data_IF_187917925882
#
_entry.id   IF_187917925882
#
_cell.length_a   1.000
_cell.length_b   1.000
_cell.length_c   1.000
_cell.angle_alpha   90.00
_cell.angle_beta   90.00
_cell.angle_gamma   90.00
#
_symmetry.space_group_name_H-M   'P 1'
#
loop_
_entity.id
_entity.type
_entity.pdbx_description
1 polymer ?
#
# COMPACT_ATOMS: atom_id res chain seq x y z
N UNK A 1 10.51 -7.50 24.02
CA UNK A 1 12.01 -7.56 23.78
C UNK A 1 12.20 -5.77 23.71
N UNK A 2 13.17 -5.26 22.82
CA UNK A 2 13.64 -4.18 22.91
C UNK A 2 12.35 -3.18 21.38
N UNK A 3 11.91 -1.89 22.23
CA UNK A 3 11.13 -1.08 21.36
C UNK A 3 11.20 -1.57 19.74
N UNK A 4 12.37 -0.75 19.45
CA UNK A 4 12.69 -1.35 17.91
C UNK A 4 12.45 -2.72 17.26
N UNK A 5 12.79 -3.69 18.29
CA UNK A 5 12.57 -4.67 17.30
C UNK A 5 10.85 -5.06 17.48
N UNK A 6 9.97 -4.32 18.13
CA UNK A 6 8.80 -4.63 18.10
C UNK A 6 8.00 -3.55 17.33
N UNK A 7 8.30 -2.40 17.20
CA UNK A 7 8.06 -1.76 16.19
C UNK A 7 8.60 -2.04 14.67
N UNK A 8 9.70 -2.74 14.32
CA UNK A 8 10.17 -3.53 12.91
C UNK A 8 9.31 -5.32 12.60
N UNK A 9 9.06 -5.53 13.71
CA UNK A 9 8.11 -6.56 13.60
C UNK A 9 6.82 -6.19 13.24
N UNK A 10 6.05 -5.55 13.26
CA UNK A 10 4.63 -4.78 13.27
C UNK A 10 4.74 -4.12 12.17
N UNK A 11 5.45 -3.40 11.77
CA UNK A 11 5.79 -3.10 10.61
C UNK A 11 5.36 -3.92 9.04
N UNK A 12 6.46 -4.93 9.64
CA UNK A 12 6.92 -6.40 8.51
C UNK A 12 5.57 -6.62 8.50
N UNK A 13 4.93 -7.00 9.74
CA UNK A 13 3.64 -7.91 9.65
C UNK A 13 2.55 -7.47 9.03
N UNK A 14 2.52 -5.68 9.74
CA UNK A 14 0.89 -5.08 8.89
C UNK A 14 1.55 -5.11 7.18
N UNK A 15 2.58 -4.67 6.41
CA UNK A 15 2.59 -4.53 4.90
C UNK A 15 2.49 -6.11 4.55
N UNK A 16 2.86 -7.20 5.32
CA UNK A 16 2.82 -8.09 4.57
C UNK A 16 1.38 -8.38 4.46
N UNK A 17 0.82 -8.04 5.10
CA UNK A 17 -0.72 -8.21 5.47
C UNK A 17 -1.46 -7.06 4.73
N UNK A 18 -1.05 -6.16 4.92
CA UNK A 18 -1.71 -5.27 3.64
C UNK A 18 -1.04 -5.38 2.27
N UNK A 19 -0.38 -6.07 1.70
CA UNK A 19 -0.04 -6.40 0.48
C UNK A 19 -1.19 -7.90 -0.06
N UNK A 20 -1.39 -8.55 1.14
CA UNK A 20 -2.41 -9.78 0.70
C UNK A 20 -3.53 -9.68 0.59
N UNK A 21 -3.87 -8.31 1.51
CA UNK A 21 -5.65 -7.71 1.61
C UNK A 21 -5.57 -6.84 0.30
N UNK A 22 -4.90 -6.14 -0.21
CA UNK A 22 -4.30 -5.10 -1.08
C UNK A 22 -5.21 -3.76 0.16
N UNK A 23 -4.57 -3.55 1.05
CA UNK A 23 -5.42 -2.24 1.47
C UNK A 23 -4.23 -1.03 0.98
N UNK A 24 -5.59 -0.25 1.32
CA UNK A 24 -5.78 1.38 0.69
C UNK A 24 -4.85 2.09 1.87
N UNK A 25 -3.71 2.84 1.67
CA UNK A 25 -2.79 3.88 2.78
C UNK A 25 -2.31 3.67 3.69
N UNK A 26 -1.00 2.98 3.33
CA UNK A 26 0.04 2.04 3.64
C UNK A 26 0.30 3.03 4.80
N UNK A 27 0.80 4.15 4.21
CA UNK A 27 1.73 5.30 4.97
C UNK A 27 1.55 5.59 6.68
N UNK A 28 -0.27 5.73 6.58
CA UNK A 28 -1.12 6.00 7.87
C UNK A 28 -1.06 4.56 8.36
N UNK A 29 -1.53 3.27 7.77
CA UNK A 29 -1.33 2.35 8.50
C UNK A 29 -0.12 2.03 9.10
N UNK A 30 1.63 2.36 8.59
CA UNK A 30 2.70 1.78 8.94
C UNK A 30 2.88 2.81 10.37
N UNK A 31 2.27 4.08 10.46
CA UNK A 31 2.04 4.80 11.58
C UNK A 31 1.69 4.06 12.63
N UNK A 32 0.24 3.98 12.59
CA UNK A 32 -0.42 3.03 13.33
C UNK A 32 0.38 1.71 13.87
N UNK A 33 0.58 0.83 13.03
CA UNK A 33 1.35 -0.34 13.54
C UNK A 33 2.31 -0.25 14.02
N UNK A 34 3.53 0.33 13.99
CA UNK A 34 4.52 1.48 15.07
C UNK A 34 4.00 1.74 16.33
N UNK A 35 3.30 2.73 15.95
CA UNK A 35 2.75 2.64 17.54
C UNK A 35 1.87 2.02 18.50
N UNK A 36 1.14 1.42 18.08
CA UNK A 36 0.38 0.21 18.68
C UNK A 36 1.28 -0.84 19.04
N UNK A 37 2.04 -0.95 18.54
CA UNK A 37 3.41 -2.34 18.88
C UNK A 37 4.33 -1.84 19.83
N UNK A 38 3.95 -0.49 20.53
CA UNK A 38 4.50 0.28 21.97
C UNK A 38 3.64 0.48 22.97
N UNK A 39 1.91 0.07 22.58
CA UNK A 39 1.35 0.93 23.54
C UNK A 39 1.27 0.07 24.72
N UNK A 40 1.56 -1.55 24.13
CA UNK A 40 1.49 -2.33 25.58
C UNK A 40 2.44 -2.07 26.50
N UNK A 41 3.56 -1.96 26.37
CA UNK A 41 4.51 -1.34 27.05
C UNK A 41 4.43 -0.35 27.82
N UNK A 42 3.64 0.64 27.30
CA UNK A 42 3.42 2.07 27.75
C UNK A 42 2.56 2.09 28.98
N UNK A 43 1.20 1.34 28.50
CA UNK A 43 -0.12 1.07 29.47
C UNK A 43 0.83 0.13 30.43
N UNK A 44 1.44 -0.73 30.79
CA UNK A 44 1.55 -1.42 31.75
C UNK A 44 2.53 -0.45 32.44
N UNK A 45 3.41 0.35 31.86
CA UNK A 45 3.95 1.30 32.89
C UNK A 45 3.32 2.14 33.57
N UNK A 46 2.26 2.42 32.96
CA UNK A 46 1.88 3.74 33.55
C UNK A 46 0.38 2.70 34.55
N UNK A 47 -0.05 1.43 34.84
CA UNK A 47 -1.29 1.08 35.07
C UNK A 47 -0.15 0.58 36.78
N UNK A 48 1.31 0.52 36.44
CA UNK A 48 2.05 0.21 37.68
C UNK A 48 2.39 -1.37 37.65
N UNK A 49 1.23 -1.95 37.14
CA UNK A 49 1.93 -3.15 36.86
C UNK A 49 2.82 -3.60 35.63
N UNK A 50 4.15 -4.38 35.58
CA UNK A 50 4.50 -4.57 35.13
C UNK A 50 3.98 -6.29 34.43
N UNK A 51 3.93 -5.87 33.34
CA UNK A 51 3.17 -7.26 32.18
C UNK A 51 1.63 -7.52 32.96
N UNK A 52 0.73 -6.89 32.93
CA UNK A 52 -0.50 -6.40 33.42
C UNK A 52 -1.53 -6.71 32.07
N UNK A 53 -2.40 -5.43 32.19
CA UNK A 53 -3.24 -5.49 31.12
C UNK A 53 -2.93 -5.07 29.52
N UNK A 54 -1.41 -4.53 29.60
CA UNK A 54 -0.77 -4.01 28.09
C UNK A 54 -0.99 -4.89 27.04
N UNK A 55 -0.82 -6.37 27.94
CA UNK A 55 0.01 -7.34 27.25
C UNK A 55 -1.01 -8.54 26.89
N UNK A 56 -2.84 -8.32 27.36
CA UNK A 56 -3.67 -8.98 27.19
C UNK A 56 -4.07 -9.12 25.77
N UNK A 57 -4.49 -10.16 24.99
CA UNK A 57 -5.18 -10.07 24.25
C UNK A 57 -6.47 -9.17 23.92
N UNK A 58 -7.25 -9.13 25.03
CA UNK A 58 -8.66 -8.44 24.81
C UNK A 58 -8.12 -7.36 24.25
N UNK A 59 -6.71 -6.57 24.32
CA UNK A 59 -7.16 -5.03 23.46
C UNK A 59 -7.20 -4.96 22.02
N UNK A 60 -7.38 -6.63 20.98
CA UNK A 60 -8.09 -6.47 19.96
C UNK A 60 -9.37 -6.20 19.48
N UNK A 61 -10.13 -6.81 20.65
CA UNK A 61 -11.89 -5.86 20.63
C UNK A 61 -12.09 -4.32 20.32
N UNK A 62 -11.34 -3.63 21.08
CA UNK A 62 -11.23 -1.92 21.01
C UNK A 62 -10.61 -1.54 19.32
N UNK A 63 -9.69 -2.59 19.03
CA UNK A 63 -9.31 -2.42 17.66
C UNK A 63 -9.61 -2.51 16.26
N UNK A 64 -10.29 -4.11 16.37
CA UNK A 64 -11.07 -4.26 15.57
C UNK A 64 -12.60 -3.58 15.46
N UNK A 65 -13.15 -2.50 16.41
CA UNK A 65 -14.09 -1.86 16.50
C UNK A 65 -13.55 -0.47 15.93
N UNK A 66 -12.06 -0.31 15.39
CA UNK A 66 -11.55 0.92 14.85
C UNK A 66 -12.32 0.99 13.43
N UNK A 67 -12.42 -1.08 13.00
CA UNK A 67 -12.88 -0.89 11.02
C UNK A 67 -13.73 -0.58 10.96
N UNK A 68 -15.05 -0.16 12.05
CA UNK A 68 -15.84 0.54 11.40
C UNK A 68 -15.77 1.95 10.16
N UNK A 69 -14.87 2.40 11.42
CA UNK A 69 -14.27 3.93 10.31
C UNK A 69 -13.11 3.63 9.62
N UNK A 70 -12.32 2.48 9.65
CA UNK A 70 -10.99 2.48 8.48
C UNK A 70 -10.45 0.91 9.04
N UNK A 71 -10.58 0.29 8.01
CA UNK A 71 -10.15 -1.13 8.06
C UNK A 71 -8.85 -1.37 7.81
N UNK A 72 -8.00 0.06 7.23
CA UNK A 72 -6.67 0.01 7.06
C UNK A 72 -5.73 0.23 8.80
N UNK A 73 -6.75 0.90 9.22
CA UNK A 73 -6.22 1.23 10.71
C UNK A 73 -6.28 0.48 11.54
N UNK A 74 -7.96 -0.38 11.83
CA UNK A 74 -8.07 -1.82 12.31
C UNK A 74 -6.90 -2.24 11.80
N UNK A 75 -6.85 -3.05 10.63
CA UNK A 75 -5.93 -3.99 10.19
C UNK A 75 -4.30 -3.67 11.03
N UNK A 76 -3.63 -2.32 10.91
CA UNK A 76 -2.94 -1.43 11.67
C UNK A 76 -2.74 -2.21 12.79
N UNK A 77 -3.37 -1.57 13.91
CA UNK A 77 -3.64 -1.89 15.14
C UNK A 77 -3.37 -3.29 15.67
N UNK A 78 -4.37 -4.28 14.90
CA UNK A 78 -4.85 -5.49 15.36
C UNK A 78 -2.90 -6.40 14.82
N UNK A 79 -2.74 -6.02 13.28
CA UNK A 79 -1.42 -6.65 13.46
C UNK A 79 -0.31 -5.82 13.91
N UNK A 80 -0.41 -5.10 14.59
CA UNK A 80 0.89 -4.15 15.76
C UNK A 80 0.63 -4.99 16.71
N UNK A 81 -0.24 -5.37 17.34
CA UNK A 81 -0.82 -5.57 19.17
C UNK A 81 -0.71 -7.20 18.75
N UNK A 82 -1.17 -8.11 17.54
CA UNK A 82 -0.21 -9.40 16.99
C UNK A 82 0.89 -9.57 16.95
N UNK A 83 1.61 -8.48 16.38
CA UNK A 83 3.25 -8.54 16.31
C UNK A 83 3.92 -8.47 17.67
N UNK A 84 3.60 -7.71 18.86
CA UNK A 84 3.78 -7.21 19.90
C UNK A 84 4.24 -8.85 20.74
N UNK A 85 2.58 -9.10 20.87
CA UNK A 85 2.83 -10.84 21.52
C UNK A 85 3.47 -12.05 21.30
N UNK A 86 3.11 -11.89 19.69
CA UNK A 86 4.21 -12.83 19.32
C UNK A 86 5.54 -12.60 19.55
N UNK A 87 6.40 -11.03 19.24
CA UNK A 87 7.84 -11.17 19.95
C UNK A 87 7.99 -11.51 21.21
N UNK A 88 7.03 -11.05 22.18
CA UNK A 88 7.12 -11.18 23.56
C UNK A 88 7.16 -12.36 24.18
N UNK A 89 5.91 -13.87 23.22
CA UNK A 89 6.13 -15.22 23.58
C UNK A 89 7.33 -16.26 23.21
N UNK A 90 8.20 -15.09 23.00
CA UNK A 90 9.73 -15.89 21.86
C UNK A 90 10.83 -15.63 23.09
N UNK A 91 10.19 -14.58 24.28
CA UNK A 91 10.80 -14.08 25.18
C UNK A 91 11.36 -14.89 26.12
N UNK A 92 12.41 -15.23 27.26
CA UNK A 92 12.65 -15.52 28.39
C UNK A 92 11.64 -15.45 29.26
N UNK A 93 10.80 -14.25 29.05
CA UNK A 93 9.76 -13.63 30.21
C UNK A 93 8.32 -14.11 29.10
N UNK A 94 8.16 -14.05 28.91
CA UNK A 94 7.04 -14.29 27.96
C UNK A 94 5.75 -13.53 27.74
N UNK A 95 4.51 -13.37 27.31
CA UNK A 95 3.59 -12.53 27.54
C UNK A 95 2.22 -13.40 28.40
N UNK A 96 1.66 -12.33 29.54
CA UNK A 96 0.41 -13.23 29.78
C UNK A 96 -0.81 -12.75 29.21
N UNK A 97 -0.94 -13.33 28.04
CA UNK A 97 -1.87 -13.28 26.72
C UNK A 97 -2.92 -13.58 27.33
N UNK A 98 -4.08 -14.17 28.23
CA UNK A 98 -4.94 -14.30 29.22
C UNK A 98 -5.75 -13.24 30.13
N UNK A 99 -4.96 -12.11 30.25
CA UNK A 99 -4.55 -11.52 31.61
C UNK A 99 -5.51 -10.39 31.37
N UNK A 100 -6.70 -10.28 32.24
CA UNK A 100 -6.64 -10.63 33.89
C UNK A 100 -6.91 -11.89 33.90
N UNK A 101 -7.81 -12.71 33.31
CA UNK A 101 -8.10 -14.01 33.83
C UNK A 101 -7.49 -15.17 33.84
N UNK A 102 -5.82 -14.95 33.82
CA UNK A 102 -5.10 -15.67 33.55
C UNK A 102 -3.70 -14.79 33.87
N UNK A 103 -2.96 -15.16 34.77
CA UNK A 103 -1.49 -14.42 34.99
C UNK A 103 -0.37 -15.46 34.43
N UNK A 104 -0.91 -16.37 33.78
CA UNK A 104 0.39 -16.90 33.34
C UNK A 104 0.98 -16.75 32.01
N UNK A 105 2.31 -16.72 32.15
CA UNK A 105 2.72 -16.00 30.99
C UNK A 105 2.86 -17.13 29.91
N UNK A 106 2.93 -16.86 28.88
CA UNK A 106 2.82 -17.96 27.75
C UNK A 106 4.14 -17.73 27.45
N UNK A 107 4.78 -18.72 27.04
CA UNK A 107 6.38 -19.20 25.92
C UNK A 107 6.29 -20.09 25.11
N UNK A 108 6.51 -19.98 23.79
CA UNK A 108 6.67 -20.63 22.70
C UNK A 108 7.76 -21.82 22.51
N UNK A 109 8.79 -21.10 23.25
CA UNK A 109 10.28 -21.52 22.99
C UNK A 109 11.01 -22.52 24.10
N UNK A 110 11.50 -23.70 24.10
CA UNK A 110 12.26 -23.76 25.22
C UNK A 110 13.08 -23.26 25.89
N UNK A 111 13.62 -23.54 26.79
CA UNK A 111 14.15 -22.53 28.05
C UNK A 111 15.74 -22.27 27.35
N UNK A 112 16.38 -23.28 26.96
CA UNK A 112 17.75 -22.88 26.51
C UNK A 112 17.45 -22.08 25.13
N UNK A 113 16.77 -22.12 24.18
CA UNK A 113 16.60 -20.92 22.92
C UNK A 113 15.55 -19.80 23.35
N UNK A 114 14.99 -20.12 24.61
CA UNK A 114 13.90 -18.28 24.86
C UNK A 114 15.34 -16.93 24.53
N UNK A 115 14.69 -16.06 23.53
CA UNK A 115 15.36 -14.89 23.13
C UNK A 115 15.45 -13.98 24.66
N UNK A 116 16.54 -13.39 25.18
CA UNK A 116 16.31 -12.54 26.21
C UNK A 116 16.85 -11.13 25.76
N UNK A 117 16.17 -10.11 25.98
CA UNK A 117 15.60 -9.21 25.86
C UNK A 117 16.84 -8.15 25.90
N UNK A 118 17.57 -7.63 25.16
CA UNK A 118 18.75 -6.44 25.66
C UNK A 118 20.26 -7.15 24.84
N UNK A 119 20.26 -8.84 24.52
CA UNK A 119 21.44 -8.81 23.94
C UNK A 119 21.44 -9.39 22.58
N UNK A 120 22.81 -9.77 22.68
CA UNK A 120 22.76 -9.90 20.49
C UNK A 120 21.96 -10.93 20.06
N UNK A 121 20.85 -11.95 20.90
CA UNK A 121 20.18 -12.27 20.50
C UNK A 121 19.21 -11.56 19.97
N UNK A 122 18.51 -10.98 20.43
CA UNK A 122 17.49 -9.71 20.25
C UNK A 122 17.98 -9.21 19.57
N UNK A 123 19.23 -8.38 19.21
CA UNK A 123 19.77 -7.25 17.92
C UNK A 123 19.85 -8.56 16.83
N UNK A 124 20.39 -9.24 16.62
CA UNK A 124 19.94 -10.77 15.75
C UNK A 124 18.82 -10.74 15.52
N UNK A 125 17.54 -11.10 15.80
CA UNK A 125 16.16 -10.63 15.13
C UNK A 125 16.39 -9.87 14.83
N UNK A 126 16.27 -8.57 15.80
CA UNK A 126 15.71 -7.19 14.54
C UNK A 126 16.10 -7.21 13.37
N UNK A 127 17.26 -7.57 13.31
CA UNK A 127 18.36 -7.12 11.85
C UNK A 127 17.93 -8.28 11.03
N UNK A 128 16.96 -9.66 11.36
CA UNK A 128 16.46 -10.73 10.51
C UNK A 128 15.22 -9.97 10.42
N UNK A 129 14.55 -8.87 10.88
CA UNK A 129 13.23 -9.07 10.32
C UNK A 129 13.82 -7.42 9.54
N UNK A 130 14.19 -6.96 9.72
CA UNK A 130 14.81 -5.81 8.86
C UNK A 130 15.58 -6.55 7.23
N UNK A 131 16.08 -7.72 7.42
CA UNK A 131 16.54 -8.13 5.86
C UNK A 131 15.07 -8.75 5.36
N UNK A 132 14.22 -9.37 6.34
CA UNK A 132 12.75 -9.88 5.69
C UNK A 132 11.89 -8.42 5.14
N UNK A 133 12.09 -7.01 5.60
CA UNK A 133 11.46 -6.24 5.63
C UNK A 133 11.69 -5.57 4.31
N UNK A 134 12.54 -5.40 3.74
CA UNK A 134 13.12 -4.51 2.57
C UNK A 134 13.08 -5.55 1.39
N UNK A 135 12.79 -7.08 1.18
CA UNK A 135 11.98 -7.13 0.03
C UNK A 135 10.49 -7.15 -0.10
N UNK A 136 9.20 -7.39 0.81
CA UNK A 136 8.18 -6.85 1.48
C UNK A 136 8.43 -5.50 0.77
N UNK A 137 8.45 -4.29 1.02
CA UNK A 137 8.98 -3.03 0.58
C UNK A 137 9.01 -2.97 -0.84
N UNK A 138 9.89 -3.62 -1.19
CA UNK A 138 10.01 -3.47 -2.71
C UNK A 138 9.18 -4.43 -3.30
N UNK A 139 8.79 -5.09 -3.03
CA UNK A 139 7.03 -5.76 -3.64
C UNK A 139 5.88 -4.71 -3.82
N UNK A 140 5.87 -4.50 -2.48
CA UNK A 140 4.46 -3.70 -2.46
C UNK A 140 5.05 -2.03 -2.99
N UNK A 141 5.95 -1.17 -3.23
CA UNK A 141 6.11 -0.17 -3.51
C UNK A 141 5.63 -0.44 -5.51
N UNK A 142 6.33 -1.96 -5.99
CA UNK A 142 5.74 -2.06 -7.46
C UNK A 142 4.64 -1.79 -7.84
N UNK A 143 3.92 -2.43 -6.68
CA UNK A 143 2.43 -2.49 -7.10
C UNK A 143 1.59 -1.76 -7.27
N UNK A 144 2.01 -0.89 -6.09
CA UNK A 144 1.35 0.88 -6.18
C UNK A 144 2.04 1.60 -7.48
N UNK A 145 3.06 1.04 -8.12
CA UNK A 145 3.69 1.89 -9.06
C UNK A 145 2.82 1.95 -10.09
N UNK A 146 3.07 0.19 -10.49
CA UNK A 146 2.53 -0.42 -11.58
C UNK A 146 0.77 0.16 -11.81
N UNK A 147 -0.05 -0.10 -10.65
CA UNK A 147 -1.34 0.45 -11.01
C UNK A 147 -1.29 1.85 -11.77
N UNK A 148 -0.95 2.72 -11.28
CA UNK A 148 -0.83 3.93 -11.40
C UNK A 148 -0.59 4.15 -12.62
N UNK A 149 0.44 3.34 -13.39
CA UNK A 149 1.35 3.40 -14.84
C UNK A 149 0.22 3.32 -15.64
N UNK A 150 -0.89 1.86 -15.28
CA UNK A 150 -1.43 1.63 -16.12
C UNK A 150 -2.52 2.61 -15.76
N UNK A 151 -2.98 3.12 -15.37
CA UNK A 151 -4.30 4.24 -15.64
C UNK A 151 -3.60 5.75 -16.47
N UNK A 152 -2.16 5.80 -16.51
CA UNK A 152 -1.62 6.71 -16.88
C UNK A 152 -1.29 6.66 -18.35
N UNK A 153 -0.86 5.14 -18.54
CA UNK A 153 -0.03 4.69 -19.88
C UNK A 153 -1.64 4.57 -20.93
N UNK A 154 -2.58 4.61 -20.41
CA UNK A 154 -3.71 4.96 -21.29
C UNK A 154 -4.16 6.42 -21.84
N UNK A 155 -3.60 7.09 -20.89
CA UNK A 155 -3.81 8.41 -21.44
C UNK A 155 -2.49 9.19 -22.09
N UNK A 156 -1.33 8.53 -21.90
CA UNK A 156 0.04 9.45 -22.49
C UNK A 156 0.07 8.78 -23.65
N UNK A 157 -0.83 7.90 -24.55
CA UNK A 157 -0.68 8.15 -26.01
C UNK A 157 -1.00 8.93 -26.51
N UNK A 158 -1.74 9.96 -25.89
CA UNK A 158 -2.64 11.34 -26.47
C UNK A 158 -2.13 12.81 -25.88
N UNK A 159 -0.69 12.87 -25.97
CA UNK A 159 -0.57 14.55 -26.13
C UNK A 159 0.54 14.73 -27.00
N UNK A 160 0.12 15.47 -27.92
CA UNK A 160 1.01 16.52 -28.53
C UNK A 160 0.40 17.41 -29.18
N UNK A 161 -0.46 19.29 -28.58
CA UNK A 161 -0.51 19.84 -28.98
C UNK A 161 -1.20 20.93 -28.58
N UNK A 162 -0.51 21.79 -27.89
CA UNK A 162 -0.77 23.36 -27.77
C UNK A 162 -2.03 23.63 -26.94
N UNK A 163 -1.84 24.72 -25.83
CA UNK A 163 -2.34 25.94 -26.06
C UNK A 163 -3.53 26.46 -25.14
N UNK A 164 -3.82 26.57 -23.59
CA UNK A 164 -4.99 27.60 -23.80
C UNK A 164 -5.27 27.51 -21.98
N UNK A 165 -5.04 28.30 -21.10
CA UNK A 165 -5.66 28.63 -19.88
C UNK A 165 -7.00 29.06 -20.01
N UNK A 166 -7.90 28.03 -18.95
CA UNK A 166 -8.57 29.21 -18.16
C UNK A 166 -9.65 27.76 -16.78
N UNK A 167 -9.39 28.48 -15.98
CA UNK A 167 -10.56 28.37 -14.94
C UNK A 167 -11.85 28.31 -15.01
N UNK A 168 -12.67 26.90 -14.91
CA UNK A 168 -13.95 27.15 -15.33
C UNK A 168 -14.26 25.30 -14.24
N UNK A 169 -15.07 25.24 -13.24
CA UNK A 169 -15.42 24.10 -12.84
C UNK A 169 -17.44 24.54 -13.16
N UNK A 170 -16.81 22.83 -14.21
CA UNK A 170 -18.73 22.85 -14.58
C UNK A 170 -18.47 21.58 -15.28
N UNK A 171 -19.42 20.57 -14.68
CA UNK A 171 -19.41 19.46 -14.88
C UNK A 171 -19.33 18.58 -16.62
N UNK A 172 -18.09 17.91 -15.94
CA UNK A 172 -17.90 16.86 -17.62
C UNK A 172 -19.14 16.26 -17.93
N UNK A 173 -20.70 16.78 -18.69
CA UNK A 173 -21.10 15.83 -19.97
C UNK A 173 -19.95 15.80 -20.83
N UNK A 174 -19.92 14.11 -20.52
CA UNK A 174 -18.74 13.90 -22.01
C UNK A 174 -19.54 13.40 -23.38
N UNK A 175 -19.60 14.52 -24.23
CA UNK A 175 -19.50 14.39 -24.90
C UNK A 175 -18.20 13.87 -25.97
N UNK A 176 -18.00 12.62 -26.02
CA UNK A 176 -16.51 11.82 -26.67
C UNK A 176 -17.08 12.02 -28.08
N UNK A 177 -16.10 13.64 -27.89
CA UNK A 177 -15.22 14.29 -29.72
C UNK A 177 -14.51 13.52 -29.85
N UNK A 178 -15.13 11.98 -30.59
CA UNK A 178 -13.93 11.11 -30.94
C UNK A 178 -13.36 12.12 -32.65
N UNK A 179 -12.07 11.93 -32.70
CA UNK A 179 -11.48 12.95 -33.68
C UNK A 179 -10.76 12.03 -34.57
N UNK A 180 -11.59 11.52 -35.50
CA UNK A 180 -10.37 10.22 -36.31
C UNK A 180 -9.30 10.78 -36.88
N UNK A 181 -8.52 10.41 -36.57
CA UNK A 181 -6.73 10.67 -36.89
C UNK A 181 -6.86 8.95 -38.24
N UNK A 182 -7.08 9.63 -39.61
CA UNK A 182 -6.92 8.82 -41.08
C UNK A 182 -5.31 8.96 -41.59
N UNK A 183 -4.52 8.11 -41.11
CA UNK A 183 -3.56 8.39 -41.87
C UNK A 183 -3.65 7.12 -43.21
N UNK A 184 -3.45 8.18 -44.28
CA UNK A 184 -3.37 7.77 -45.63
C UNK A 184 -1.95 7.51 -46.30
N UNK A 185 -1.73 6.57 -46.22
CA UNK A 185 -0.45 6.16 -47.12
C UNK A 185 -0.37 6.06 -47.82
N UNK A 186 0.13 7.06 -49.33
CA UNK A 186 0.19 6.74 -50.86
C UNK A 186 1.54 5.47 -51.20
N UNK A 187 0.59 5.20 -51.81
CA UNK A 187 1.47 4.04 -52.47
C UNK A 187 2.86 4.93 -53.15
N UNK A 188 4.23 4.13 -53.27
CA UNK A 188 5.19 5.13 -53.72
C UNK A 188 5.20 5.89 -54.92
N UNK A 189 5.48 7.41 -55.11
CA UNK A 189 5.76 8.33 -56.51
C UNK A 189 5.73 7.51 -57.46
N UNK A 190 4.93 7.18 -58.35
CA UNK A 190 5.53 7.30 -60.08
C UNK A 190 5.84 8.44 -60.03
N UNK A 191 7.18 8.31 -60.58
CA UNK A 191 7.74 9.30 -61.03
C UNK A 191 7.14 10.09 -61.97
N UNK A 192 7.03 11.71 -61.63
CA UNK A 192 6.14 13.14 -62.42
C UNK A 192 4.66 13.38 -62.29
N UNK A 193 3.99 12.83 -61.29
CA UNK A 193 2.76 12.50 -60.60
C UNK A 193 2.20 13.45 -59.93
N UNK A 194 1.38 14.34 -59.63
CA UNK A 194 1.33 15.44 -59.10
C UNK A 194 -0.03 14.59 -58.12
N UNK A 195 -0.09 13.77 -56.59
CA UNK A 195 -1.46 13.70 -55.98
C UNK A 195 -1.89 14.87 -55.47
N UNK A 196 -2.98 14.93 -55.64
CA UNK A 196 -3.52 15.83 -54.89
C UNK A 196 -4.88 15.26 -53.71
N UNK A 197 -4.73 15.93 -53.01
CA UNK A 197 -5.90 15.26 -51.62
C UNK A 197 -7.22 16.53 -51.54
N UNK A 198 -8.07 16.31 -51.81
CA UNK A 198 -9.03 17.21 -51.79
C UNK A 198 -10.27 16.82 -50.29
N UNK A 199 -10.28 17.53 -49.41
CA UNK A 199 -11.61 17.16 -48.57
C UNK A 199 -12.66 17.93 -48.32
N UNK A 200 -14.01 17.99 -48.94
CA UNK A 200 -15.09 18.50 -49.18
C UNK A 200 -15.92 17.76 -47.76
N UNK A 201 -16.53 19.24 -47.61
CA UNK A 201 -17.80 18.50 -46.48
C UNK A 201 -18.93 18.42 -47.11
N UNK A 202 -19.94 17.32 -47.11
CA UNK A 202 -20.90 16.92 -47.75
C UNK A 202 -22.00 17.58 -46.99
N UNK A 203 -22.17 17.17 -45.73
CA UNK A 203 -23.10 18.17 -44.34
C UNK A 203 -22.51 18.03 -43.09
N UNK A 204 -23.81 18.43 -42.47
CA UNK A 204 -23.43 18.79 -40.69
C UNK A 204 -22.55 17.24 -40.25
N UNK A 205 -23.22 15.80 -40.32
CA UNK A 205 -22.73 14.40 -40.41
C UNK A 205 -21.38 13.90 -41.39
N UNK A 206 -21.27 14.24 -42.21
CA UNK A 206 -20.38 13.59 -43.30
C UNK A 206 -19.51 14.42 -44.01
N UNK A 207 -18.44 13.93 -43.97
CA UNK A 207 -17.03 14.32 -44.71
C UNK A 207 -16.64 13.64 -46.02
N UNK A 208 -16.45 13.56 -47.24
CA UNK A 208 -15.54 12.80 -48.43
C UNK A 208 -14.11 13.42 -48.50
N UNK A 209 -13.51 12.68 -48.65
CA UNK A 209 -12.01 12.37 -48.94
C UNK A 209 -12.12 11.76 -50.40
N UNK A 210 -11.59 12.98 -51.11
CA UNK A 210 -11.14 12.47 -52.47
C UNK A 210 -9.53 12.40 -52.35
N UNK A 211 -9.10 11.32 -53.46
CA UNK A 211 -7.93 11.36 -53.77
C UNK A 211 -8.10 11.14 -55.21
N UNK A 212 -7.53 12.52 -55.86
CA UNK A 212 -7.11 12.34 -57.71
C UNK A 212 -5.59 12.13 -57.53
N UNK A 213 -5.23 11.63 -59.02
CA UNK A 213 -4.57 11.00 -59.55
C UNK A 213 -4.10 11.80 -60.76
N UNK A 214 -3.58 13.10 -61.33
CA UNK A 214 -3.62 13.64 -62.56
C UNK A 214 -2.72 13.65 -62.96
#
# INVERSE_FOLDING_TARGET
>A
MRSYTHITGAILLFISFAYLTNLNYLWVGILFAGWISVFPDILDRFTGTHRGYGHSIFWIIPCLFVGFWSITIAAALVTGLISHVILDILTTKGSPILYPLSKTNFVVLKENRRIKTGTNQDKALFLVLIFLLIPVLFFTIQSICIDKTSFDLSHAFATNGTNGTNTAMSNPQYSMKNNPNLNIQLPKPVKNVNETITIKKVDENETRIMVNNT
#
